data_IF_660787421877
#
_entry.id   IF_660787421877
#
_cell.length_a   1.000
_cell.length_b   1.000
_cell.length_c   1.000
_cell.angle_alpha   90.00
_cell.angle_beta   90.00
_cell.angle_gamma   90.00
#
_symmetry.space_group_name_H-M   'P 1'
#
loop_
_entity.id
_entity.type
_entity.pdbx_description
1 polymer ?
#
# COMPACT_ATOMS: atom_id res chain seq x y z
N UNK A 1 -43.94 -11.78 -2.21
CA UNK A 1 -43.40 -11.09 -3.31
C UNK A 1 -41.41 -10.95 -3.04
N UNK A 2 -40.96 -12.56 -3.81
CA UNK A 2 -39.94 -12.28 -4.11
C UNK A 2 -39.66 -11.37 -5.67
N UNK A 3 -38.73 -10.03 -5.30
CA UNK A 3 -37.99 -9.79 -6.31
C UNK A 3 -37.62 -10.53 -6.99
N UNK A 4 -37.62 -11.14 -7.59
CA UNK A 4 -36.68 -11.31 -9.33
C UNK A 4 -35.68 -10.06 -9.33
N UNK A 5 -35.00 -9.84 -8.48
CA UNK A 5 -33.57 -9.54 -8.72
C UNK A 5 -33.26 -10.73 -10.05
N UNK A 6 -33.15 -10.34 -11.33
CA UNK A 6 -32.39 -11.31 -11.77
C UNK A 6 -30.76 -10.98 -12.11
N UNK A 7 -29.78 -11.63 -11.92
CA UNK A 7 -28.35 -11.61 -11.71
C UNK A 7 -28.38 -9.83 -12.62
N UNK A 8 -27.99 -9.17 -11.82
CA UNK A 8 -27.45 -7.81 -12.81
C UNK A 8 -26.07 -8.09 -13.35
N UNK A 9 -25.96 -8.12 -14.76
CA UNK A 9 -25.07 -8.26 -15.47
C UNK A 9 -24.03 -7.18 -14.92
N UNK A 10 -22.77 -7.98 -14.02
CA UNK A 10 -21.91 -7.38 -13.91
C UNK A 10 -20.67 -7.22 -15.13
N UNK A 11 -21.34 -5.24 -15.51
CA UNK A 11 -19.93 -4.76 -15.98
C UNK A 11 -18.70 -4.42 -15.31
N UNK A 12 -18.09 -5.82 -15.52
CA UNK A 12 -16.46 -5.88 -15.22
C UNK A 12 -15.94 -4.48 -16.34
N UNK A 13 -15.65 -3.42 -16.09
CA UNK A 13 -14.29 -2.61 -16.40
C UNK A 13 -13.49 -2.70 -16.24
N UNK A 14 -12.31 -2.75 -17.12
CA UNK A 14 -11.08 -2.72 -16.87
C UNK A 14 -10.52 -2.26 -16.04
N UNK A 15 -9.26 -3.30 -15.19
CA UNK A 15 -9.16 -2.98 -13.81
C UNK A 15 -7.80 -2.31 -14.40
N UNK A 16 -6.76 -1.52 -13.97
CA UNK A 16 -5.67 -1.15 -14.16
C UNK A 16 -4.73 -0.65 -13.08
N UNK A 17 -3.51 -1.29 -12.91
CA UNK A 17 -2.58 -0.38 -12.23
C UNK A 17 -1.24 -0.35 -13.23
N UNK A 18 -1.12 1.48 -12.55
CA UNK A 18 0.05 1.86 -13.11
C UNK A 18 1.09 2.49 -11.93
N UNK A 19 2.55 2.38 -12.60
CA UNK A 19 3.26 3.14 -11.78
C UNK A 19 4.25 3.92 -12.34
N UNK A 20 4.03 5.08 -11.85
CA UNK A 20 4.77 5.88 -12.54
C UNK A 20 6.17 6.42 -11.48
N UNK A 21 7.46 6.48 -11.98
CA UNK A 21 8.66 6.24 -11.18
C UNK A 21 9.84 7.63 -11.57
N UNK A 22 10.08 8.19 -11.04
CA UNK A 22 11.00 9.17 -11.24
C UNK A 22 12.34 8.80 -10.18
N UNK A 23 13.34 8.72 -10.50
CA UNK A 23 15.13 9.22 -9.79
C UNK A 23 16.10 9.47 -10.43
N UNK A 24 16.72 10.18 -9.47
CA UNK A 24 18.05 10.68 -9.84
C UNK A 24 18.97 10.52 -9.07
N UNK A 25 19.81 9.73 -9.10
CA UNK A 25 21.00 9.77 -8.25
C UNK A 25 22.14 10.22 -8.68
N UNK A 26 23.24 10.60 -7.52
CA UNK A 26 24.77 11.61 -7.32
C UNK A 26 25.73 10.86 -7.00
N UNK A 27 26.74 10.13 -7.40
CA UNK A 27 27.65 9.76 -7.02
C UNK A 27 29.17 10.62 -7.11
N UNK A 28 29.65 10.19 -5.62
CA UNK A 28 31.04 10.77 -5.92
C UNK A 28 31.83 10.49 -5.28
N UNK A 29 33.34 9.69 -5.99
CA UNK A 29 34.66 9.74 -5.14
C UNK A 29 35.01 10.17 -4.31
N UNK A 30 35.73 10.19 -2.86
CA UNK A 30 36.23 11.12 -2.29
C UNK A 30 37.29 10.32 -1.74
N UNK A 31 38.40 10.19 -2.06
CA UNK A 31 39.54 9.20 -1.24
C UNK A 31 39.14 7.50 -1.14
N UNK A 32 39.11 7.20 -0.01
CA UNK A 32 38.57 5.74 0.03
C UNK A 32 36.75 5.90 0.59
N UNK A 33 36.41 6.45 0.29
CA UNK A 33 35.02 7.16 0.41
C UNK A 33 34.23 6.99 -0.95
N UNK A 34 32.87 6.37 -1.34
CA UNK A 34 32.26 6.16 -2.17
C UNK A 34 30.90 7.09 -1.60
N UNK A 35 30.31 8.16 -2.01
CA UNK A 35 29.24 8.94 -1.54
C UNK A 35 28.13 8.91 -2.38
N UNK A 36 27.04 8.48 -1.95
CA UNK A 36 25.43 8.37 -3.03
C UNK A 36 24.48 9.07 -2.60
N UNK A 37 23.91 9.54 -3.31
CA UNK A 37 23.18 10.50 -2.79
C UNK A 37 21.74 10.94 -3.91
N UNK A 38 20.32 10.45 -3.59
CA UNK A 38 19.59 10.94 -4.44
C UNK A 38 18.35 10.99 -3.79
N UNK A 39 16.98 11.70 -5.11
CA UNK A 39 15.89 11.58 -4.80
C UNK A 39 15.27 10.58 -5.69
N UNK A 40 13.85 10.40 -5.33
CA UNK A 40 13.21 9.05 -5.71
C UNK A 40 11.61 9.71 -5.68
N UNK A 41 10.98 9.07 -6.44
CA UNK A 41 9.21 9.94 -6.50
C UNK A 41 8.85 8.36 -7.06
N UNK A 42 7.40 8.07 -6.29
CA UNK A 42 6.89 6.64 -6.89
C UNK A 42 5.40 7.17 -7.23
N UNK A 43 4.73 6.76 -7.98
CA UNK A 43 2.78 7.06 -7.92
C UNK A 43 2.69 5.93 -8.63
N UNK A 44 2.03 4.91 -7.68
CA UNK A 44 1.32 4.21 -7.91
C UNK A 44 -0.28 4.30 -7.82
N UNK A 45 -0.93 3.92 -8.98
CA UNK A 45 -2.58 4.39 -9.14
C UNK A 45 -3.41 2.90 -9.48
N UNK A 46 -3.97 2.75 -8.67
CA UNK A 46 -4.82 1.45 -9.06
C UNK A 46 -6.15 1.70 -9.22
N UNK A 47 -6.60 1.69 -10.52
CA UNK A 47 -8.17 1.66 -10.98
C UNK A 47 -9.04 0.76 -11.25
N UNK A 48 -10.17 0.75 -10.93
CA UNK A 48 -11.08 -0.29 -10.86
C UNK A 48 -12.11 0.51 -12.08
N UNK A 49 -12.26 0.12 -13.29
CA UNK A 49 -13.11 0.54 -13.91
C UNK A 49 -14.22 -0.58 -13.95
N UNK A 50 -15.50 -0.36 -13.43
CA UNK A 50 -16.66 -1.07 -12.91
C UNK A 50 -17.19 -1.01 -11.58
N UNK A 51 -18.94 -1.51 -11.82
CA UNK A 51 -19.39 -2.01 -10.46
C UNK A 51 -19.15 -2.92 -10.08
N UNK A 52 -18.62 -2.85 -9.21
CA UNK A 52 -18.50 -4.19 -8.06
C UNK A 52 -17.70 -5.22 -8.04
N UNK A 53 -16.94 -5.23 -6.87
CA UNK A 53 -16.18 -6.66 -6.15
C UNK A 53 -16.52 -7.63 -6.68
N UNK A 54 -18.21 -7.77 -5.57
CA UNK A 54 -18.89 -9.02 -5.13
C UNK A 54 -19.96 -9.28 -6.46
N UNK A 55 -20.12 -10.59 -6.60
CA UNK A 55 -21.58 -11.16 -7.43
C UNK A 55 -22.58 -10.34 -8.00
N UNK A 56 -22.27 -9.35 -8.87
CA UNK A 56 -23.18 -8.01 -9.67
C UNK A 56 -23.42 -7.09 -8.48
N UNK A 57 -22.48 -6.62 -7.52
CA UNK A 57 -22.58 -5.93 -6.48
C UNK A 57 -23.65 -5.68 -5.67
N UNK A 58 -23.68 -6.84 -4.81
CA UNK A 58 -24.77 -7.02 -4.10
C UNK A 58 -24.07 -8.12 -3.38
N UNK A 59 -24.39 -8.45 -1.90
CA UNK A 59 -24.67 -9.36 -1.27
C UNK A 59 -25.29 -9.20 -0.04
N UNK A 60 -25.93 -10.51 0.07
CA UNK A 60 -27.65 -10.84 0.42
C UNK A 60 -26.84 -11.27 2.49
N UNK A 61 -27.47 -10.74 3.31
CA UNK A 61 -27.59 -11.43 4.20
C UNK A 61 -28.67 -11.76 5.05
N UNK A 62 -29.09 -13.12 5.44
CA UNK A 62 -30.46 -13.52 6.26
C UNK A 62 -30.26 -13.32 7.28
N UNK A 63 -31.60 -13.55 7.63
CA UNK A 63 -32.06 -12.52 9.07
C UNK A 63 -33.17 -13.65 9.63
N UNK A 64 -33.64 -13.77 10.91
CA UNK A 64 -34.63 -14.15 11.50
C UNK A 64 -35.04 -12.86 12.16
N UNK A 65 -36.27 -12.34 11.56
CA UNK A 65 -36.87 -11.20 12.97
C UNK A 65 -37.24 -11.79 13.93
N UNK A 66 -37.17 -11.19 15.21
CA UNK A 66 -37.70 -10.83 16.29
C UNK A 66 -38.64 -10.93 17.00
N UNK A 67 -39.40 -10.29 15.43
CA UNK A 67 -40.93 -9.73 16.05
C UNK A 67 -40.87 -8.35 16.14
N UNK A 68 -41.97 -7.55 15.45
CA UNK A 68 -42.01 -6.21 15.64
C UNK A 68 -41.90 -5.06 14.97
N UNK A 69 -41.49 -4.31 14.52
CA UNK A 69 -41.53 -3.22 13.92
C UNK A 69 -39.77 -3.14 13.34
N UNK A 70 -39.88 -3.73 12.47
CA UNK A 70 -38.35 -3.81 11.65
C UNK A 70 -37.99 -2.19 10.61
N UNK A 71 -36.76 -1.77 10.86
CA UNK A 71 -36.64 -0.49 10.19
C UNK A 71 -35.61 -1.02 9.03
N UNK A 72 -36.25 -1.12 7.18
CA UNK A 72 -35.22 -1.36 6.37
C UNK A 72 -35.46 0.34 5.53
N UNK A 73 -34.28 0.85 5.55
CA UNK A 73 -34.14 2.33 4.57
C UNK A 73 -34.78 2.98 4.97
N UNK A 74 -35.47 3.62 6.11
CA UNK A 74 -36.62 4.44 6.28
C UNK A 74 -37.77 3.88 6.30
N UNK A 75 -37.72 2.08 5.73
CA UNK A 75 -39.35 1.89 5.77
C UNK A 75 -39.22 1.03 7.36
N UNK A 76 -40.64 1.34 7.77
CA UNK A 76 -41.05 0.37 9.02
C UNK A 76 -41.97 -0.38 8.56
N UNK A 77 -41.33 -2.05 8.67
CA UNK A 77 -42.55 -2.90 8.84
C UNK A 77 -42.49 -3.97 9.97
N UNK A 78 -43.74 -4.05 10.02
CA UNK A 78 -44.19 -5.26 11.07
C UNK A 78 -43.69 -6.77 10.89
N UNK A 79 -43.13 -7.17 10.82
CA UNK A 79 -42.42 -8.58 10.93
C UNK A 79 -43.09 -9.57 12.19
N UNK A 80 -43.76 -10.68 11.93
CA UNK A 80 -44.03 -11.76 12.77
C UNK A 80 -42.42 -12.17 13.23
N UNK A 81 -42.34 -12.63 14.56
CA UNK A 81 -41.14 -13.36 15.17
C UNK A 81 -40.89 -14.61 14.62
N UNK A 82 -39.72 -15.12 14.69
CA UNK A 82 -39.25 -16.05 13.34
C UNK A 82 -39.32 -16.04 11.92
N UNK A 83 -40.40 -14.77 11.17
CA UNK A 83 -40.08 -14.75 10.20
C UNK A 83 -38.57 -14.16 9.79
N UNK A 84 -38.43 -15.42 8.31
CA UNK A 84 -36.70 -15.02 7.56
C UNK A 84 -36.98 -14.21 6.85
N UNK A 85 -36.33 -13.13 6.57
CA UNK A 85 -36.11 -12.11 5.26
C UNK A 85 -34.56 -12.39 4.84
N UNK A 86 -34.02 -11.71 3.57
CA UNK A 86 -33.43 -11.29 3.12
C UNK A 86 -32.97 -9.65 3.60
N UNK A 87 -31.67 -9.10 3.98
CA UNK A 87 -31.27 -7.65 3.22
C UNK A 87 -30.41 -8.12 1.96
N UNK A 88 -30.56 -7.46 0.94
CA UNK A 88 -29.40 -7.32 -0.12
C UNK A 88 -29.14 -5.71 -0.16
N UNK A 89 -27.80 -5.70 -0.06
CA UNK A 89 -26.68 -4.72 0.33
C UNK A 89 -26.36 -4.44 -1.23
N UNK A 90 -26.50 -3.35 -1.75
CA UNK A 90 -25.78 -2.89 -3.10
C UNK A 90 -24.33 -2.45 -2.82
N UNK A 91 -23.41 -2.33 -3.29
CA UNK A 91 -21.80 -1.80 -3.06
C UNK A 91 -21.93 -1.11 -4.64
N UNK A 92 -22.82 0.09 -4.28
CA UNK A 92 -22.60 1.42 -5.33
C UNK A 92 -20.87 1.38 -5.76
N UNK A 93 -20.26 0.66 -6.48
CA UNK A 93 -19.23 1.54 -6.29
C UNK A 93 -18.82 1.92 -7.51
N UNK A 94 -18.95 3.20 -7.74
CA UNK A 94 -18.42 3.91 -9.16
C UNK A 94 -16.77 3.67 -9.14
N UNK A 95 -16.23 3.72 -10.38
CA UNK A 95 -14.98 3.26 -10.91
C UNK A 95 -14.46 4.76 -9.77
N UNK A 96 -13.77 4.21 -9.17
CA UNK A 96 -12.42 4.56 -8.22
C UNK A 96 -10.92 3.88 -8.73
N UNK A 97 -10.14 5.48 -8.57
CA UNK A 97 -8.74 5.35 -8.60
C UNK A 97 -8.36 5.63 -7.25
N UNK A 98 -7.44 4.88 -6.64
CA UNK A 98 -6.57 5.26 -5.73
C UNK A 98 -4.98 5.53 -5.71
N UNK A 99 -4.55 6.10 -5.14
CA UNK A 99 -3.18 6.53 -5.59
C UNK A 99 -2.30 6.32 -4.27
N UNK A 100 -1.08 5.36 -4.41
CA UNK A 100 -0.06 5.95 -3.22
C UNK A 100 0.91 6.24 -4.05
N UNK A 101 1.46 7.75 -3.01
CA UNK A 101 2.77 8.13 -3.40
C UNK A 101 3.97 8.23 -2.74
N UNK A 102 5.34 7.69 -3.02
CA UNK A 102 6.22 7.57 -2.22
C UNK A 102 6.99 8.69 -2.77
N UNK A 103 7.32 9.38 -1.62
CA UNK A 103 8.89 10.17 -1.83
C UNK A 103 9.74 9.81 -0.86
N UNK A 104 11.53 10.05 -1.71
CA UNK A 104 12.22 9.94 -0.17
C UNK A 104 13.75 10.41 -1.34
N UNK A 105 14.10 11.03 0.09
CA UNK A 105 15.73 11.23 -0.32
C UNK A 105 16.73 10.84 0.81
N UNK A 106 17.74 10.66 -0.24
CA UNK A 106 18.88 9.63 0.85
C UNK A 106 20.32 10.17 0.44
N UNK A 107 21.14 9.15 1.47
CA UNK A 107 22.43 9.89 1.64
C UNK A 107 23.37 8.78 1.93
N UNK A 108 24.13 8.20 1.69
CA UNK A 108 24.94 6.70 1.70
C UNK A 108 26.44 7.05 2.19
N UNK A 109 27.41 6.44 2.59
CA UNK A 109 28.70 6.75 2.34
C UNK A 109 29.01 4.66 2.43
N UNK A 110 29.95 4.67 1.16
CA UNK A 110 30.46 3.59 1.76
C UNK A 110 32.57 3.44 1.96
N UNK A 111 32.86 3.68 2.94
CA UNK A 111 33.91 3.80 3.59
C UNK A 111 35.09 2.44 3.59
N UNK A 112 36.46 2.70 2.49
CA UNK A 112 36.55 1.38 2.73
C UNK A 112 38.21 1.92 3.86
N UNK A 113 37.55 1.46 5.08
CA UNK A 113 38.21 1.70 5.71
C UNK A 113 39.86 0.97 5.98
N UNK A 114 39.99 -0.09 5.95
CA UNK A 114 41.11 -0.71 5.12
C UNK A 114 41.09 -1.51 4.17
N UNK A 115 42.19 -2.23 3.63
CA UNK A 115 42.15 -2.84 2.58
C UNK A 115 41.60 -3.92 2.41
N UNK A 116 40.90 -4.20 3.73
CA UNK A 116 39.90 -5.82 4.02
C UNK A 116 39.14 -5.27 4.58
N UNK A 117 38.69 -4.23 5.01
CA UNK A 117 37.46 -3.37 5.90
C UNK A 117 36.58 -2.66 5.67
N UNK A 118 35.37 -2.84 4.48
CA UNK A 118 34.22 -1.88 4.08
C UNK A 118 33.28 -1.19 5.29
N UNK A 119 33.41 -0.15 5.29
CA UNK A 119 31.97 0.41 6.26
C UNK A 119 31.17 0.70 5.15
N UNK A 120 29.71 0.86 5.69
CA UNK A 120 28.77 1.33 4.84
C UNK A 120 27.73 1.78 5.97
N UNK A 121 27.44 3.24 6.02
CA UNK A 121 26.33 4.34 6.81
C UNK A 121 25.67 5.09 5.73
N UNK A 122 24.45 5.11 5.79
CA UNK A 122 23.43 5.40 5.09
C UNK A 122 22.21 5.86 5.86
N UNK A 123 21.50 7.14 5.33
CA UNK A 123 20.36 7.89 6.38
C UNK A 123 19.24 8.22 4.85
N UNK A 124 17.76 7.58 5.07
CA UNK A 124 17.21 7.62 4.35
C UNK A 124 15.95 8.48 5.13
N UNK A 125 15.28 9.34 3.88
CA UNK A 125 14.16 10.06 4.34
C UNK A 125 13.00 10.13 3.44
N UNK A 126 12.04 9.09 3.91
CA UNK A 126 10.82 8.94 3.42
C UNK A 126 9.36 9.44 3.47
N UNK A 127 8.38 9.90 2.93
CA UNK A 127 7.08 10.28 2.90
C UNK A 127 6.46 9.55 2.12
N UNK A 128 4.85 9.35 2.79
CA UNK A 128 3.96 8.31 2.16
C UNK A 128 3.00 9.37 1.95
N UNK A 129 1.87 9.00 1.41
CA UNK A 129 0.76 9.30 0.95
C UNK A 129 -0.39 8.66 0.27
N UNK A 130 -1.15 8.39 0.93
CA UNK A 130 -2.39 7.97 0.00
C UNK A 130 -4.02 8.28 0.15
N UNK A 131 -4.26 8.37 -1.60
CA UNK A 131 -5.03 9.38 -1.98
C UNK A 131 -6.68 8.53 -2.01
N UNK A 132 -7.42 8.89 -1.51
CA UNK A 132 -9.14 8.20 -2.13
C UNK A 132 -9.12 8.31 -3.48
N UNK A 133 -10.39 7.74 -3.98
CA UNK A 133 -11.14 7.48 -5.40
C UNK A 133 -11.42 9.36 -5.70
N UNK A 134 -11.53 9.94 -4.71
CA UNK A 134 -12.13 11.44 -5.25
C UNK A 134 -10.63 12.27 -5.45
N UNK A 135 -9.40 12.07 -4.46
CA UNK A 135 -8.15 12.90 -5.09
C UNK A 135 -8.01 13.53 -3.56
N UNK A 136 -8.34 12.66 -2.48
CA UNK A 136 -8.11 13.59 -1.36
C UNK A 136 -7.22 12.72 -0.45
N UNK A 137 -6.26 13.10 0.44
CA UNK A 137 -5.22 12.37 1.16
C UNK A 137 -6.07 11.72 2.66
N UNK A 138 -5.96 10.56 2.46
CA UNK A 138 -6.71 9.88 3.78
C UNK A 138 -5.34 9.13 4.73
N UNK A 139 -4.63 8.97 4.19
CA UNK A 139 -3.19 8.38 5.28
C UNK A 139 -2.13 9.18 4.45
N UNK A 140 -1.34 9.94 5.57
CA UNK A 140 -0.43 10.61 5.15
C UNK A 140 1.06 10.20 6.34
N UNK A 141 1.92 9.92 6.30
CA UNK A 141 2.87 9.66 6.97
C UNK A 141 3.59 11.03 7.36
N UNK A 142 4.43 11.56 8.62
CA UNK A 142 5.68 12.39 8.39
C UNK A 142 7.09 11.52 7.60
N UNK A 143 7.89 12.96 8.27
CA UNK A 143 9.11 12.20 7.61
C UNK A 143 9.74 11.29 8.37
N UNK A 144 9.29 9.74 7.83
CA UNK A 144 10.30 8.65 8.32
C UNK A 144 11.66 8.52 7.85
N UNK A 145 12.56 8.74 8.89
CA UNK A 145 14.11 8.53 8.83
C UNK A 145 14.70 7.14 9.26
N UNK A 146 15.21 6.61 7.89
CA UNK A 146 15.72 5.47 8.07
C UNK A 146 17.26 4.82 7.82
N UNK A 147 18.08 5.46 9.06
CA UNK A 147 19.14 4.95 9.15
C UNK A 147 19.29 3.48 8.90
N UNK A 148 20.80 3.36 8.04
CA UNK A 148 21.61 1.73 7.98
C UNK A 148 22.84 1.82 8.04
N UNK A 149 23.39 0.88 8.82
CA UNK A 149 24.79 0.65 9.13
C UNK A 149 25.08 -0.83 8.90
N UNK A 150 26.30 -0.95 7.67
CA UNK A 150 26.75 -2.36 7.34
C UNK A 150 28.07 -2.24 7.10
N UNK A 151 29.07 -3.72 7.41
CA UNK A 151 30.16 -3.64 7.52
C UNK A 151 30.41 -5.33 6.45
N UNK A 152 31.60 -5.32 5.85
CA UNK A 152 32.03 -6.71 5.47
C UNK A 152 33.50 -6.36 5.65
N UNK A 153 33.93 -7.57 6.20
CA UNK A 153 35.38 -7.71 6.58
C UNK A 153 36.08 -8.89 6.32
N UNK A 154 37.08 -9.14 5.45
CA UNK A 154 37.43 -9.74 5.04
C UNK A 154 38.92 -10.23 6.16
N UNK A 155 38.74 -11.08 7.29
CA UNK A 155 39.00 -11.30 8.49
C UNK A 155 40.34 -11.61 8.33
N UNK A 156 41.17 -12.41 7.02
CA UNK A 156 42.21 -13.16 6.90
C UNK A 156 43.24 -12.20 6.18
N UNK A 157 42.16 -11.96 5.14
CA UNK A 157 42.60 -10.32 4.19
C UNK A 157 43.19 -11.11 3.04
N UNK A 158 42.92 -12.68 2.60
CA UNK A 158 43.36 -13.62 1.30
C UNK A 158 41.84 -13.99 0.75
N UNK A 159 40.50 -13.23 0.90
CA UNK A 159 39.25 -13.68 0.59
C UNK A 159 38.32 -14.83 1.02
N UNK A 160 39.22 -15.61 2.28
CA UNK A 160 38.98 -16.87 2.63
C UNK A 160 38.00 -16.41 3.68
N UNK A 161 37.68 -15.62 4.22
CA UNK A 161 36.95 -15.86 5.45
C UNK A 161 36.35 -14.24 5.51
N UNK A 162 34.58 -14.20 5.18
CA UNK A 162 34.20 -12.95 5.09
C UNK A 162 33.09 -12.73 6.31
N UNK A 163 33.27 -11.75 6.74
CA UNK A 163 32.07 -11.41 8.21
C UNK A 163 31.17 -10.77 7.61
N UNK A 164 30.17 -10.24 7.60
CA UNK A 164 29.26 -9.41 7.49
C UNK A 164 28.13 -8.97 8.68
N UNK A 165 27.92 -7.79 8.66
CA UNK A 165 26.76 -7.35 9.73
C UNK A 165 26.27 -5.95 9.39
N UNK A 166 25.14 -6.07 9.36
CA UNK A 166 23.66 -5.04 8.99
C UNK A 166 23.02 -4.60 10.24
N UNK A 167 22.52 -3.30 10.08
CA UNK A 167 21.89 -3.08 11.15
C UNK A 167 20.71 -1.52 10.16
N UNK A 168 19.59 -1.88 10.11
CA UNK A 168 18.71 -0.81 9.61
C UNK A 168 17.27 -0.83 9.62
N UNK A 169 16.77 0.30 9.79
CA UNK A 169 15.29 0.71 9.54
C UNK A 169 14.60 1.08 8.69
N UNK A 170 13.52 0.17 8.56
CA UNK A 170 13.02 -0.09 6.90
C UNK A 170 11.46 0.51 7.50
N UNK A 171 10.93 1.38 6.34
CA UNK A 171 9.47 1.84 6.23
C UNK A 171 8.39 1.14 4.93
N UNK A 172 7.30 0.34 5.58
CA UNK A 172 6.91 -0.35 3.96
C UNK A 172 5.33 0.86 4.04
N UNK A 173 5.18 1.43 2.62
CA UNK A 173 3.37 2.29 2.82
C UNK A 173 2.56 1.40 2.98
N UNK A 174 1.63 1.72 3.84
CA UNK A 174 0.39 1.46 3.49
C UNK A 174 -0.01 0.69 2.27
N UNK A 175 -0.80 -0.68 1.84
CA UNK A 175 -1.16 -1.00 0.44
C UNK A 175 -2.49 -0.01 0.17
N UNK A 176 -2.86 -0.10 -1.17
CA UNK A 176 -4.06 0.22 -1.18
C UNK A 176 -5.10 -0.34 -1.02
N UNK A 177 -5.38 -1.46 -0.62
CA UNK A 177 -6.45 -2.34 -0.96
C UNK A 177 -6.44 -2.91 0.61
N UNK A 178 -6.31 -2.08 1.61
CA UNK A 178 -6.64 -2.12 2.78
C UNK A 178 -7.71 -1.47 3.69
#
# INVERSE_FOLDING_TARGET
HFAEGGPRDATFGPDEDTRKAFRIDGEWMLGDHQLRFGVDREKFTSSHGGESIYSGGAYYRYFTAPGGDQNFNGTTVNLAAGTRYVRERTLDSASSSYDVINEAFYVEDSWQATDNLLVYGGLRSEKFENLNGIGETFIESDQLLAPRLGLSWDAVGDGSVKLYANAGRYYIPVATNT
#
